data_IF_965464399561
#
_entry.id   IF_965464399561
#
_cell.length_a   1.000
_cell.length_b   1.000
_cell.length_c   1.000
_cell.angle_alpha   90.00
_cell.angle_beta   90.00
_cell.angle_gamma   90.00
#
_symmetry.space_group_name_H-M   'P 1'
#
loop_
_entity.id
_entity.type
_entity.pdbx_description
1 polymer ?
#
# COMPACT_ATOMS: atom_id res chain seq x y z
N UNK A 1 16.50 -18.56 -6.05
CA UNK A 1 15.67 -18.90 -5.00
C UNK A 1 14.48 -18.91 -5.93
N UNK A 2 13.74 -20.33 -5.83
CA UNK A 2 12.68 -20.03 -6.43
C UNK A 2 11.23 -19.36 -5.61
N UNK A 3 10.28 -18.68 -5.77
CA UNK A 3 9.23 -18.28 -5.18
C UNK A 3 8.56 -19.73 -4.73
N UNK A 4 7.97 -19.35 -3.52
CA UNK A 4 6.36 -20.39 -3.52
C UNK A 4 5.54 -20.00 -4.58
N UNK A 5 4.29 -21.34 -4.65
CA UNK A 5 3.35 -20.50 -5.57
C UNK A 5 2.37 -19.73 -5.16
N UNK A 6 2.51 -19.62 -4.10
CA UNK A 6 1.58 -18.34 -3.82
C UNK A 6 1.89 -16.99 -3.21
N UNK A 7 3.42 -16.94 -3.60
CA UNK A 7 4.50 -15.59 -3.69
C UNK A 7 4.08 -15.34 -4.45
N UNK A 8 4.28 -16.13 -5.62
CA UNK A 8 4.05 -15.71 -7.13
C UNK A 8 2.59 -15.56 -7.59
N UNK A 9 1.80 -15.52 -6.63
CA UNK A 9 0.34 -14.97 -7.61
C UNK A 9 0.13 -14.10 -6.75
N UNK A 10 0.99 -13.48 -5.64
CA UNK A 10 0.42 -12.44 -4.93
C UNK A 10 1.51 -11.26 -5.45
N UNK A 11 2.52 -11.55 -5.87
CA UNK A 11 3.42 -10.64 -6.89
C UNK A 11 2.71 -10.64 -8.56
N UNK A 12 1.88 -11.11 -8.60
CA UNK A 12 1.39 -11.12 -10.17
C UNK A 12 -0.30 -10.03 -9.44
N UNK A 13 -0.60 -10.07 -8.74
CA UNK A 13 -1.85 -9.37 -7.97
C UNK A 13 -1.19 -7.92 -7.55
N UNK A 14 -0.17 -7.81 -6.83
CA UNK A 14 0.41 -6.76 -6.68
C UNK A 14 0.54 -5.49 -7.79
N UNK A 15 0.98 -6.53 -9.11
CA UNK A 15 1.62 -5.50 -10.49
C UNK A 15 0.26 -5.68 -10.76
N UNK A 16 -0.91 -6.11 -11.06
CA UNK A 16 -2.24 -5.39 -11.99
C UNK A 16 -2.80 -5.11 -10.95
N UNK A 17 -2.79 -4.86 -9.44
CA UNK A 17 -3.29 -3.64 -8.78
C UNK A 17 -2.99 -2.56 -8.93
N UNK A 18 -1.35 -2.30 -8.83
CA UNK A 18 -0.40 -1.11 -9.48
C UNK A 18 -0.83 -0.81 -10.81
N UNK A 19 -0.82 -1.47 -11.90
CA UNK A 19 -1.23 -0.82 -12.73
C UNK A 19 -3.05 -0.36 -13.21
N UNK A 20 -3.73 -0.56 -12.10
CA UNK A 20 -5.30 -0.32 -12.09
C UNK A 20 -4.90 1.20 -11.62
N UNK A 21 -4.73 1.21 -10.54
CA UNK A 21 -4.43 2.67 -9.64
C UNK A 21 -4.05 3.50 -10.53
N UNK A 22 -2.73 3.47 -11.13
CA UNK A 22 -1.99 3.78 -12.11
C UNK A 22 -2.57 4.16 -13.59
N UNK A 23 -3.63 3.58 -14.27
CA UNK A 23 -4.24 3.72 -15.44
C UNK A 23 -5.77 4.48 -14.56
N UNK A 24 -6.31 4.61 -13.65
CA UNK A 24 -7.08 5.39 -13.17
C UNK A 24 -6.86 6.90 -12.51
N UNK A 25 -5.28 6.88 -12.43
CA UNK A 25 -5.14 8.82 -12.49
C UNK A 25 -4.83 8.42 -10.96
N UNK A 26 -4.87 7.40 -10.29
CA UNK A 26 -4.72 7.73 -8.28
C UNK A 26 -3.07 7.62 -8.10
N UNK A 27 -2.27 7.31 -9.01
CA UNK A 27 -0.96 7.77 -8.74
C UNK A 27 -0.09 8.68 -9.70
N UNK A 28 1.15 9.15 -9.59
CA UNK A 28 2.05 9.80 -10.24
C UNK A 28 3.22 9.77 -10.22
N UNK A 29 3.92 9.87 -11.14
CA UNK A 29 5.63 9.34 -11.01
C UNK A 29 5.89 8.44 -10.03
N UNK A 30 6.40 8.38 -9.29
CA UNK A 30 6.85 7.40 -8.13
C UNK A 30 5.44 7.38 -6.93
N UNK A 31 4.40 7.77 -6.77
CA UNK A 31 3.59 7.97 -5.69
C UNK A 31 2.94 6.71 -5.50
N UNK A 32 2.67 6.19 -4.18
CA UNK A 32 1.37 4.86 -4.04
C UNK A 32 2.38 4.23 -3.69
N UNK A 33 2.27 3.35 -3.05
CA UNK A 33 2.48 1.74 -2.95
C UNK A 33 1.90 0.78 -2.17
N UNK A 34 2.52 -0.36 -2.74
CA UNK A 34 1.30 -1.71 -2.41
C UNK A 34 2.03 -2.94 -1.81
N UNK A 35 1.33 -3.56 -1.04
CA UNK A 35 2.02 -4.86 -0.62
C UNK A 35 1.03 -5.46 0.33
N UNK A 36 1.32 -6.99 0.12
CA UNK A 36 0.69 -8.30 0.41
C UNK A 36 1.29 -9.10 1.54
N UNK A 37 0.67 -9.69 2.56
CA UNK A 37 1.28 -10.23 3.46
C UNK A 37 1.45 -11.67 2.95
N UNK A 38 1.91 -12.61 3.35
CA UNK A 38 2.03 -14.00 2.88
C UNK A 38 1.82 -14.61 4.15
N UNK A 39 2.03 -16.21 3.30
CA UNK A 39 1.23 -17.11 4.45
C UNK A 39 2.31 -17.58 5.76
N UNK A 40 3.48 -17.12 5.38
CA UNK A 40 4.74 -17.24 6.02
C UNK A 40 4.93 -15.88 7.17
N UNK A 41 4.43 -15.23 6.87
CA UNK A 41 4.69 -14.26 8.13
C UNK A 41 5.37 -13.66 7.15
N UNK A 42 5.99 -13.21 6.06
CA UNK A 42 6.50 -12.44 4.80
C UNK A 42 5.23 -10.98 4.73
N UNK A 43 6.34 -10.38 4.18
CA UNK A 43 5.39 -9.09 3.41
C UNK A 43 6.07 -8.42 2.03
N UNK A 44 5.36 -8.72 1.07
CA UNK A 44 5.36 -8.66 -0.02
C UNK A 44 4.95 -7.24 -0.01
N UNK A 45 6.69 -6.31 -0.99
CA UNK A 45 6.20 -4.75 -1.33
C UNK A 45 6.87 -3.94 -2.40
N UNK A 46 6.24 -2.94 -2.69
CA UNK A 46 6.63 -2.16 -3.69
C UNK A 46 8.43 -1.65 -3.55
N UNK A 47 9.13 -1.40 -4.75
CA UNK A 47 10.25 -1.11 -4.38
C UNK A 47 10.08 0.45 -4.00
N UNK A 48 11.21 1.52 -3.61
CA UNK A 48 11.36 2.85 -3.55
C UNK A 48 11.25 3.52 -4.92
N UNK A 49 10.94 4.21 -5.35
CA UNK A 49 11.49 4.96 -6.89
C UNK A 49 10.91 4.39 -8.16
N UNK A 50 9.82 3.46 -7.81
CA UNK A 50 9.15 2.81 -9.57
C UNK A 50 7.98 3.44 -9.49
N UNK A 51 7.51 3.68 -10.65
CA UNK A 51 6.29 4.58 -11.16
C UNK A 51 5.61 3.31 -10.91
N UNK A 52 4.53 3.03 -10.55
CA UNK A 52 3.17 1.92 -10.73
C UNK A 52 2.92 1.04 -11.52
N UNK A 53 2.72 1.63 -12.51
CA UNK A 53 2.07 1.85 -13.62
C UNK A 53 3.28 0.17 -14.77
N UNK A 54 4.93 0.74 -14.30
CA UNK A 54 5.59 0.08 -14.90
C UNK A 54 6.49 -0.68 -13.76
N UNK A 55 5.59 -1.02 -12.66
CA UNK A 55 5.81 -2.20 -11.95
C UNK A 55 6.08 -3.62 -12.63
N UNK A 56 6.96 -4.42 -12.14
CA UNK A 56 7.26 -6.05 -12.53
C UNK A 56 7.46 -7.04 -11.48
N UNK A 57 6.96 -7.76 -11.79
CA UNK A 57 7.19 -8.82 -10.38
C UNK A 57 8.63 -8.88 -9.48
N UNK A 58 9.46 -8.96 -10.65
CA UNK A 58 10.80 -9.06 -10.10
C UNK A 58 11.72 -8.18 -9.22
N UNK A 59 10.35 -6.95 -9.18
CA UNK A 59 11.07 -5.81 -8.67
C UNK A 59 10.18 -5.73 -7.22
N UNK A 60 9.30 -6.53 -6.98
CA UNK A 60 9.18 -6.52 -5.23
C UNK A 60 10.12 -7.48 -4.72
N UNK A 61 10.10 -6.70 -3.44
CA UNK A 61 10.87 -6.89 -2.36
C UNK A 61 10.02 -7.64 -1.01
N UNK A 62 10.45 -8.89 -0.35
CA UNK A 62 10.28 -9.12 0.83
C UNK A 62 10.58 -8.77 2.17
N UNK A 63 9.94 -8.49 2.90
CA UNK A 63 10.61 -7.61 4.42
C UNK A 63 9.75 -8.45 5.06
N UNK A 64 10.02 -8.93 6.33
CA UNK A 64 9.61 -9.26 7.61
C UNK A 64 8.93 -8.07 8.14
N UNK A 65 7.49 -8.41 9.49
CA UNK A 65 6.95 -7.29 9.96
C UNK A 65 7.94 -6.38 10.72
N UNK A 66 9.44 -6.36 11.06
CA UNK A 66 10.21 -5.49 11.21
C UNK A 66 10.87 -4.48 10.25
N UNK A 67 10.94 -4.79 9.32
CA UNK A 67 11.68 -4.27 8.18
C UNK A 67 12.53 -4.68 7.50
N UNK A 68 12.61 -5.91 7.85
CA UNK A 68 14.03 -6.70 7.72
C UNK A 68 14.06 -7.09 6.54
N UNK A 69 15.01 -7.07 5.30
CA UNK A 69 14.81 -7.82 3.73
C UNK A 69 15.03 -9.20 4.07
N UNK A 70 14.09 -10.17 3.67
CA UNK A 70 14.28 -11.02 3.48
C UNK A 70 14.92 -11.98 1.70
N UNK A 71 14.62 -10.77 0.94
CA UNK A 71 14.61 -11.63 -0.41
C UNK A 71 14.11 -9.87 -1.46
N UNK A 72 14.26 -10.09 -2.45
CA UNK A 72 14.65 -9.17 -3.71
C UNK A 72 15.75 -8.09 -3.56
N UNK A 73 15.60 -7.09 -4.23
CA UNK A 73 16.89 -5.78 -4.62
C UNK A 73 16.73 -4.67 -4.61
N UNK A 74 17.33 -4.16 -4.58
CA UNK A 74 16.93 -2.58 -3.72
C UNK A 74 16.45 -1.94 -2.63
N UNK A 75 15.74 -1.06 -2.61
CA UNK A 75 14.88 -0.45 -1.03
C UNK A 75 13.49 -0.63 -1.37
N UNK A 76 12.86 -0.90 -0.25
CA UNK A 76 11.53 -1.25 -0.11
C UNK A 76 10.85 0.43 -0.74
N UNK A 77 9.56 0.43 -0.04
CA UNK A 77 9.17 2.15 -0.30
C UNK A 77 9.76 2.90 0.98
N UNK A 78 9.79 3.91 1.38
CA UNK A 78 9.93 4.90 2.37
C UNK A 78 8.61 4.80 3.15
N UNK A 79 7.22 4.51 2.82
CA UNK A 79 6.22 4.46 3.20
C UNK A 79 6.04 2.70 4.01
N UNK A 80 6.82 1.66 3.76
CA UNK A 80 7.05 0.36 4.20
C UNK A 80 6.26 0.60 6.17
N UNK A 81 7.25 1.56 6.62
CA UNK A 81 6.68 1.67 8.06
C UNK A 81 5.02 1.26 8.47
N UNK A 82 4.48 2.82 7.63
CA UNK A 82 3.00 2.42 8.04
C UNK A 82 2.48 0.85 7.41
N UNK A 83 2.80 0.43 6.55
CA UNK A 83 2.17 -0.67 6.02
C UNK A 83 2.33 -2.22 7.17
N UNK A 84 3.51 -2.61 7.61
CA UNK A 84 4.10 -3.10 8.47
C UNK A 84 3.18 -2.85 9.80
N UNK A 85 3.03 -1.40 10.41
CA UNK A 85 2.47 -1.14 11.34
C UNK A 85 0.72 -1.56 11.32
N UNK A 86 0.14 -1.58 10.16
CA UNK A 86 -0.97 -2.06 9.74
C UNK A 86 -0.96 -3.65 9.76
N UNK A 87 0.01 -4.47 9.28
CA UNK A 87 -0.12 -6.04 9.46
C UNK A 87 -0.19 -6.19 10.68
N UNK A 88 0.90 -5.62 11.83
CA UNK A 88 0.83 -5.62 13.49
C UNK A 88 -0.26 -5.64 13.91
N UNK A 89 -0.66 -4.36 13.85
CA UNK A 89 -1.94 -4.02 14.59
C UNK A 89 -3.39 -5.13 14.04
N UNK A 90 -3.26 -5.12 12.59
CA UNK A 90 -4.36 -5.74 12.06
C UNK A 90 -3.96 -6.86 11.44
N UNK A 91 -4.17 -7.96 12.27
CA UNK A 91 -3.56 -9.20 11.67
C UNK A 91 -4.91 -10.07 10.43
N UNK A 92 -6.13 -9.47 10.54
CA UNK A 92 -6.65 -10.14 9.17
C UNK A 92 -6.57 -8.88 7.74
N UNK A 93 -5.75 -7.95 7.95
CA UNK A 93 -5.50 -7.40 6.85
C UNK A 93 -4.11 -8.04 5.77
N UNK A 94 -4.75 -8.89 4.38
CA UNK A 94 -3.93 -9.49 3.73
C UNK A 94 -3.65 -8.35 2.56
N UNK A 95 -3.40 -7.13 2.62
CA UNK A 95 -3.45 -5.92 1.45
C UNK A 95 -3.47 -4.85 1.77
N UNK A 96 -2.32 -4.37 1.55
CA UNK A 96 -2.62 -2.78 1.35
C UNK A 96 -2.12 -1.76 0.63
N UNK A 97 -3.17 -0.88 -0.43
CA UNK A 97 -3.03 -0.02 -1.43
C UNK A 97 -2.82 1.24 -1.15
N UNK A 98 -1.83 1.87 -0.35
CA UNK A 98 -1.85 3.48 -0.88
C UNK A 98 -1.61 4.10 -1.93
N UNK A 99 -2.60 5.17 -1.96
CA UNK A 99 -2.56 6.05 -3.13
C UNK A 99 -2.86 7.52 -3.08
N UNK A 100 -2.55 8.02 -4.00
CA UNK A 100 -2.53 9.84 -3.94
C UNK A 100 -3.63 10.36 -4.96
N UNK A 101 -5.16 9.74 -4.59
CA UNK A 101 -5.79 10.37 -5.28
C UNK A 101 -6.46 11.27 -5.28
N UNK A 102 -6.63 12.09 -6.57
CA UNK A 102 -6.60 13.70 -6.40
C UNK A 102 -7.51 14.45 -5.42
N UNK A 103 -9.12 13.48 -5.21
CA UNK A 103 -10.00 13.78 -4.79
C UNK A 103 -9.99 14.44 -3.35
N UNK A 104 -9.33 12.91 -3.54
CA UNK A 104 -9.26 12.45 -1.38
C UNK A 104 -7.99 13.19 -0.83
N UNK A 105 -7.29 13.71 -1.43
CA UNK A 105 -5.65 14.57 -1.14
C UNK A 105 -6.49 15.68 -0.69
N UNK A 106 -6.91 16.13 -2.47
CA UNK A 106 -8.05 17.71 -2.13
C UNK A 106 -8.87 17.53 -0.74
N UNK A 107 -9.49 16.70 -0.24
CA UNK A 107 -10.61 16.66 0.35
C UNK A 107 -9.46 16.45 1.70
N UNK A 108 -8.86 15.83 2.28
CA UNK A 108 -7.97 15.87 3.26
C UNK A 108 -7.07 17.48 3.40
N UNK A 109 -6.98 18.10 2.77
CA UNK A 109 -6.27 19.29 2.18
C UNK A 109 -7.13 20.46 3.03
N UNK A 110 -8.73 19.89 3.33
CA UNK A 110 -9.53 21.06 3.59
C UNK A 110 -9.88 20.16 5.08
N UNK A 111 -9.28 19.21 5.48
CA UNK A 111 -9.78 19.35 6.64
C UNK A 111 -10.95 18.06 6.85
N UNK A 112 -11.89 17.88 5.91
CA UNK A 112 -12.89 17.40 5.70
C UNK A 112 -13.05 16.04 5.74
N UNK A 113 -13.61 15.64 6.77
CA UNK A 113 -13.72 13.53 6.77
C UNK A 113 -14.86 13.32 6.15
N UNK A 114 -14.69 12.20 5.35
CA UNK A 114 -16.06 11.72 4.70
C UNK A 114 -16.98 10.52 5.10
N UNK A 115 -17.29 11.27 6.45
CA UNK A 115 -18.03 10.12 7.02
C UNK A 115 -19.67 10.08 6.66
N UNK A 116 -19.92 10.57 6.32
CA UNK A 116 -21.92 10.13 5.59
C UNK A 116 -21.26 9.61 4.50
N UNK A 117 -21.87 8.47 4.23
CA UNK A 117 -21.84 7.72 2.61
C UNK A 117 -22.30 8.50 1.90
N UNK A 118 -22.60 9.01 0.65
CA UNK A 118 -23.15 9.03 -0.25
C UNK A 118 -23.84 8.19 -1.20
N UNK A 119 -22.94 6.96 -1.37
CA UNK A 119 -23.56 6.40 -2.17
C UNK A 119 -23.57 4.86 -1.75
N UNK A 120 -24.55 3.88 -2.34
CA UNK A 120 -24.84 2.50 -1.44
C UNK A 120 -23.11 1.92 -1.30
N UNK A 121 -22.21 1.73 -2.30
CA UNK A 121 -21.18 0.83 -2.31
C UNK A 121 -20.48 1.57 -1.13
N UNK A 122 -19.91 2.77 -0.95
CA UNK A 122 -19.08 3.24 0.02
C UNK A 122 -19.99 2.98 1.75
N UNK A 123 -21.14 3.00 1.38
CA UNK A 123 -21.76 2.46 3.01
C UNK A 123 -21.47 1.33 3.25
N UNK A 124 -21.66 0.33 2.08
CA UNK A 124 -21.19 -1.07 2.45
C UNK A 124 -19.71 -1.25 2.59
N UNK A 125 -18.97 -0.89 1.81
CA UNK A 125 -17.60 -1.42 1.94
C UNK A 125 -16.63 -0.54 2.64
N UNK A 126 -16.59 0.91 2.75
CA UNK A 126 -16.03 2.09 3.17
C UNK A 126 -15.83 1.85 4.80
N UNK A 127 -17.22 2.30 4.90
CA UNK A 127 -17.95 3.06 5.88
C UNK A 127 -17.22 4.82 6.42
N UNK A 128 -17.01 4.96 7.77
CA UNK A 128 -16.56 6.52 7.85
C UNK A 128 -15.08 6.72 7.35
N UNK A 129 -14.75 7.33 6.76
CA UNK A 129 -13.01 7.80 6.28
C UNK A 129 -12.89 9.42 6.96
N UNK A 130 -12.28 8.92 8.02
CA UNK A 130 -11.97 10.48 8.81
C UNK A 130 -10.37 10.86 7.87
N UNK A 131 -10.48 12.38 7.81
CA UNK A 131 -9.32 13.09 7.54
C UNK A 131 -8.19 12.96 8.79
N UNK A 132 -6.89 12.87 8.82
CA UNK A 132 -5.98 12.56 9.73
C UNK A 132 -4.94 13.87 9.36
N UNK A 133 -4.92 14.43 10.52
CA UNK A 133 -3.89 15.81 10.63
C UNK A 133 -2.66 15.22 9.68
N UNK A 134 -1.63 16.08 8.71
CA UNK A 134 -0.55 16.07 8.48
C UNK A 134 0.30 15.83 9.29
N UNK A 135 1.59 14.36 8.68
CA UNK A 135 2.53 13.85 9.44
C UNK A 135 3.48 13.59 8.09
N UNK A 136 4.77 13.43 9.48
CA UNK A 136 5.98 13.14 8.44
C UNK A 136 5.87 11.72 7.41
N UNK A 137 6.36 11.78 5.94
CA UNK A 137 6.41 10.48 5.45
C UNK A 137 7.54 9.97 6.32
N UNK A 138 7.10 8.64 6.36
CA UNK A 138 8.18 7.30 6.18
C UNK A 138 8.34 7.71 8.16
N UNK A 139 7.61 8.47 8.56
CA UNK A 139 7.72 8.20 10.42
C UNK A 139 7.07 7.25 10.89
N UNK A 140 7.65 6.82 12.34
CA UNK A 140 6.98 5.69 13.32
C UNK A 140 5.77 6.55 13.66
N UNK A 141 5.66 7.96 13.74
CA UNK A 141 4.04 8.87 13.93
C UNK A 141 3.26 8.78 13.02
N UNK A 142 3.33 8.60 12.06
CA UNK A 142 2.51 8.74 10.90
C UNK A 142 1.85 6.75 10.89
N UNK A 143 3.17 6.08 11.44
CA UNK A 143 2.22 4.40 11.53
C UNK A 143 1.42 3.95 12.56
N UNK A 144 1.53 4.74 13.49
CA UNK A 144 1.13 4.62 14.59
C UNK A 144 -0.09 5.03 15.31
#
# INVERSE_FOLDING_TARGET
MSWSREKQELRRKICQAARQIAQAGYVAANDGNLSARCSDGGVLITPSGVYKGDLEEDMLLEVDLEGRGLSGTGRPSSESPMHLALYRTRPEVGGVVHTHAPYSVFSANLGEDLTEPITADWALLLGPVPALPWLPLGTEELAG
#
